data_IF_067498879071
#
_entry.id   IF_067498879071
#
_cell.length_a   1.000
_cell.length_b   1.000
_cell.length_c   1.000
_cell.angle_alpha   90.00
_cell.angle_beta   90.00
_cell.angle_gamma   90.00
#
_symmetry.space_group_name_H-M   'P 1'
#
loop_
_entity.id
_entity.type
_entity.pdbx_description
1 polymer ?
#
# COMPACT_ATOMS: atom_id res chain seq x y z
N UNK A 1 4.19 -23.10 -19.93
CA UNK A 1 3.44 -22.26 -18.44
C UNK A 1 4.60 -20.83 -18.90
N UNK A 2 3.81 -19.82 -19.37
CA UNK A 2 4.39 -18.22 -19.68
C UNK A 2 4.76 -17.43 -18.38
N UNK A 3 5.71 -17.50 -17.96
CA UNK A 3 6.13 -16.53 -16.94
C UNK A 3 6.30 -15.08 -17.27
N UNK A 4 5.55 -13.82 -16.75
CA UNK A 4 5.70 -12.70 -17.97
C UNK A 4 4.44 -11.91 -16.40
N UNK A 5 5.78 -10.55 -16.77
CA UNK A 5 5.25 -9.47 -15.53
C UNK A 5 3.81 -8.90 -16.41
N UNK A 6 3.21 -8.71 -15.82
CA UNK A 6 1.69 -7.90 -16.11
C UNK A 6 2.35 -6.60 -16.44
N UNK A 7 3.05 -5.85 -15.41
CA UNK A 7 3.33 -4.03 -15.06
C UNK A 7 4.33 -4.06 -16.42
N UNK A 8 5.10 -4.74 -16.31
CA UNK A 8 6.34 -4.17 -17.76
C UNK A 8 6.35 -4.95 -18.51
N UNK A 9 5.70 -6.05 -19.02
CA UNK A 9 5.68 -7.03 -19.70
C UNK A 9 6.75 -7.80 -20.33
N UNK A 10 8.04 -7.91 -18.93
CA UNK A 10 8.83 -8.62 -18.76
C UNK A 10 9.08 -9.87 -18.63
N UNK A 11 9.70 -10.83 -19.67
CA UNK A 11 9.26 -12.17 -19.81
C UNK A 11 10.80 -13.16 -18.78
N UNK A 12 10.20 -14.03 -18.01
CA UNK A 12 10.98 -14.76 -17.05
C UNK A 12 10.99 -16.76 -17.69
N UNK A 13 11.89 -16.75 -17.42
CA UNK A 13 12.51 -18.36 -17.52
C UNK A 13 11.83 -18.93 -16.66
N UNK A 14 11.47 -18.92 -15.18
CA UNK A 14 11.00 -19.27 -14.77
C UNK A 14 10.20 -18.64 -13.65
N UNK A 15 9.50 -18.93 -12.86
CA UNK A 15 8.39 -18.63 -12.00
C UNK A 15 8.96 -18.08 -10.56
N UNK A 16 10.56 -18.58 -10.25
CA UNK A 16 11.08 -18.02 -9.16
C UNK A 16 11.62 -16.72 -9.68
N UNK A 17 12.24 -16.14 -10.81
CA UNK A 17 12.20 -15.24 -11.22
C UNK A 17 11.70 -13.94 -11.48
N UNK A 18 10.54 -14.27 -11.85
CA UNK A 18 8.98 -13.61 -11.70
C UNK A 18 8.77 -13.58 -10.40
N UNK A 19 8.78 -13.95 -9.41
CA UNK A 19 8.31 -13.79 -8.17
C UNK A 19 9.55 -12.92 -7.52
N UNK A 20 11.13 -13.16 -7.52
CA UNK A 20 11.64 -12.16 -7.10
C UNK A 20 11.57 -10.85 -7.81
N UNK A 21 11.41 -10.90 -9.08
CA UNK A 21 10.92 -9.46 -9.93
C UNK A 21 10.32 -8.72 -9.59
N UNK A 22 8.95 -9.19 -8.66
CA UNK A 22 7.46 -8.57 -8.61
C UNK A 22 8.14 -8.33 -6.99
N UNK A 23 8.68 -8.86 -6.28
CA UNK A 23 9.16 -8.95 -4.65
C UNK A 23 10.78 -7.71 -4.91
N UNK A 24 11.04 -7.40 -5.63
CA UNK A 24 12.32 -6.09 -5.90
C UNK A 24 11.74 -5.06 -6.45
N UNK A 25 11.37 -5.72 -7.78
CA UNK A 25 10.93 -4.22 -8.62
C UNK A 25 9.86 -3.95 -8.78
N UNK A 26 8.78 -4.17 -8.17
CA UNK A 26 7.47 -4.15 -7.51
C UNK A 26 6.85 -4.12 -6.53
N UNK A 27 8.20 -3.36 -5.39
CA UNK A 27 7.84 -4.30 -3.99
C UNK A 27 6.94 -3.24 -3.36
N UNK A 28 6.34 -1.92 -4.01
CA UNK A 28 5.43 -1.21 -3.87
C UNK A 28 4.20 -1.45 -3.73
N UNK A 29 4.27 -2.87 -4.32
CA UNK A 29 2.42 -2.98 -4.72
C UNK A 29 2.05 -4.06 -4.25
N UNK A 30 2.53 -4.84 -3.86
CA UNK A 30 2.55 -6.48 -3.68
C UNK A 30 2.09 -6.58 -1.37
N UNK A 31 2.41 -5.45 -1.54
CA UNK A 31 1.14 -5.19 -0.29
C UNK A 31 -0.15 -4.60 -0.55
N UNK A 32 -1.12 -5.52 -1.39
CA UNK A 32 -2.56 -4.61 -1.44
C UNK A 32 -3.28 -4.83 0.15
N UNK A 33 -2.35 -5.20 1.11
CA UNK A 33 -2.99 -5.12 2.58
C UNK A 33 -2.58 -3.68 3.43
N UNK A 34 -2.09 -2.97 2.71
CA UNK A 34 -1.46 -1.74 3.46
C UNK A 34 -2.23 -0.40 2.70
N UNK A 35 -2.10 -0.68 1.19
CA UNK A 35 -2.70 0.74 1.17
C UNK A 35 -4.83 0.51 0.98
N UNK A 36 -5.14 -0.20 1.05
CA UNK A 36 -6.57 0.18 1.44
C UNK A 36 -6.42 0.30 3.06
N UNK A 37 -5.88 0.15 3.69
CA UNK A 37 -6.15 0.89 5.12
C UNK A 37 -5.57 2.37 5.31
N UNK A 38 -5.13 2.81 4.08
CA UNK A 38 -4.51 4.54 4.34
C UNK A 38 -5.50 5.56 4.05
N UNK A 39 -6.53 5.28 3.41
CA UNK A 39 -7.46 5.65 2.03
C UNK A 39 -9.09 5.83 3.15
N UNK A 40 -9.31 5.47 4.48
CA UNK A 40 -10.10 5.57 5.32
C UNK A 40 -9.83 6.92 5.66
N UNK A 41 -10.03 8.17 5.18
CA UNK A 41 -9.82 9.16 6.30
C UNK A 41 -9.60 9.37 7.11
N UNK A 42 -8.88 9.41 7.93
CA UNK A 42 -8.87 9.79 9.57
C UNK A 42 -8.92 11.20 9.62
N UNK A 43 -10.02 11.74 9.36
CA UNK A 43 -10.23 13.35 9.38
C UNK A 43 -11.01 13.29 11.30
N UNK A 44 -10.95 14.40 11.60
CA UNK A 44 -11.75 14.70 12.59
C UNK A 44 -12.69 14.74 12.35
N UNK A 45 -14.10 14.91 12.64
CA UNK A 45 -15.23 15.08 12.55
C UNK A 45 -16.01 16.45 13.02
N UNK A 46 -15.26 16.90 14.28
CA UNK A 46 -15.51 18.33 14.40
C UNK A 46 -14.84 19.31 13.54
N UNK A 47 -13.69 19.17 13.51
CA UNK A 47 -12.87 20.39 12.85
C UNK A 47 -12.14 20.00 11.27
N UNK A 48 -12.69 18.99 11.12
CA UNK A 48 -12.41 18.17 9.60
C UNK A 48 -10.76 18.06 9.19
N UNK A 49 -9.75 18.49 10.70
CA UNK A 49 -8.49 18.73 10.24
C UNK A 49 -8.19 16.49 10.11
N UNK A 50 -7.33 16.45 8.70
CA UNK A 50 -6.74 14.81 8.02
C UNK A 50 -5.54 14.83 8.61
N UNK A 51 -5.47 13.52 9.29
CA UNK A 51 -4.44 12.64 9.61
C UNK A 51 -3.60 11.72 8.75
N UNK A 52 -2.85 11.41 9.03
CA UNK A 52 -1.63 10.44 7.79
C UNK A 52 -2.02 9.35 9.15
N UNK A 53 -2.03 9.35 10.31
CA UNK A 53 -1.78 8.17 11.39
C UNK A 53 -3.04 8.28 12.38
N UNK A 54 -3.72 7.11 12.80
CA UNK A 54 -4.34 6.88 13.63
C UNK A 54 -4.38 7.40 15.03
N UNK A 55 -3.04 7.43 15.73
CA UNK A 55 -2.71 7.44 16.76
C UNK A 55 -2.52 9.10 16.95
N UNK A 56 -2.16 10.00 15.96
CA UNK A 56 -2.36 11.17 15.91
C UNK A 56 -4.28 11.77 16.00
N UNK A 57 -4.92 11.15 14.87
CA UNK A 57 -6.78 11.58 15.11
C UNK A 57 -6.99 11.09 16.64
N UNK A 58 -6.45 9.99 17.66
CA UNK A 58 -6.80 9.35 18.91
C UNK A 58 -6.33 10.81 19.75
N UNK A 59 -5.18 11.20 19.87
CA UNK A 59 -4.86 12.11 20.30
C UNK A 59 -5.05 13.62 20.34
N UNK A 60 -5.30 14.08 19.07
CA UNK A 60 -6.24 15.12 18.85
C UNK A 60 -7.64 15.33 19.40
N UNK A 61 -8.11 14.01 19.18
CA UNK A 61 -9.89 13.95 19.97
C UNK A 61 -9.59 13.95 21.60
N UNK A 62 -8.46 13.71 21.95
CA UNK A 62 -8.55 14.01 23.39
C UNK A 62 -8.07 15.30 24.13
N UNK A 63 -7.69 16.19 22.62
CA UNK A 63 -7.46 17.56 23.39
C UNK A 63 -8.46 18.57 22.80
N UNK A 64 -9.51 17.79 22.18
CA UNK A 64 -10.74 18.78 21.47
C UNK A 64 -11.53 19.20 22.94
#
# INVERSE_FOLDING_TARGET
>A
SQNWCAKCNASFRMTSDLVYHMRSHHKREIDPVKRKRESYKLKCDVCNEVFKERHHLTRHMTSH
#
